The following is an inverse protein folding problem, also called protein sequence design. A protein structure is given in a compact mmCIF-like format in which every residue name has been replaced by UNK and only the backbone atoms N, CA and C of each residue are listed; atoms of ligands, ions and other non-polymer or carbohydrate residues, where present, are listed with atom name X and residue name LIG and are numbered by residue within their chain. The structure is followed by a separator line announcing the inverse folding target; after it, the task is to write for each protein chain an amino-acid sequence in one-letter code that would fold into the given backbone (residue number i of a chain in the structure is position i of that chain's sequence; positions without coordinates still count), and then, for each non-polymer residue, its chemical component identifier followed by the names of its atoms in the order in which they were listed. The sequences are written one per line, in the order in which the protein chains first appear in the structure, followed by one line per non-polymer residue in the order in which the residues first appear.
data_IF_106719271651
#
_entry.id   IF_106719271651
#
_cell.length_a   1.000
_cell.length_b   1.000
_cell.length_c   1.000
_cell.angle_alpha   90.00
_cell.angle_beta   90.00
_cell.angle_gamma   90.00
#
_symmetry.space_group_name_H-M   'P 1'
#
loop_
_entity.id
_entity.type
_entity.pdbx_description
1 polymer ?
#
# COMPACT_ATOMS: atom_id res chain seq x y z
N UNK A 1 -11.88 8.44 -6.74
CA UNK A 1 -12.32 7.15 -6.94
C UNK A 1 -13.37 6.22 -6.11
N UNK A 2 -14.54 6.03 -6.12
CA UNK A 2 -15.33 5.10 -5.34
C UNK A 2 -14.58 4.10 -5.20
N UNK A 3 -14.64 3.80 -3.61
CA UNK A 3 -14.24 2.87 -2.63
C UNK A 3 -15.13 1.79 -2.08
N UNK A 4 -16.46 2.52 -2.65
CA UNK A 4 -17.86 1.11 -2.66
C UNK A 4 -17.41 0.02 -3.19
N UNK A 5 -16.55 -1.07 -2.19
CA UNK A 5 -15.89 -2.21 -2.21
C UNK A 5 -14.67 -2.53 -1.70
N UNK A 6 -13.97 -1.61 -1.38
CA UNK A 6 -12.78 -2.11 -0.43
C UNK A 6 -12.99 -2.06 0.74
N UNK A 7 -12.48 -3.41 1.54
CA UNK A 7 -12.19 -3.34 2.82
C UNK A 7 -10.57 -2.93 3.28
N UNK A 8 -11.45 -2.25 4.67
CA UNK A 8 -10.15 -1.45 5.58
C UNK A 8 -9.43 -2.55 6.36
N UNK A 9 -8.38 -2.85 6.87
CA UNK A 9 -7.72 -3.79 7.35
C UNK A 9 -6.68 -3.22 8.00
N UNK A 10 -6.83 -2.92 9.68
CA UNK A 10 -5.56 -2.12 10.21
C UNK A 10 -4.57 -3.04 10.56
N UNK A 11 -3.20 -2.92 10.55
CA UNK A 11 -2.10 -3.57 10.79
C UNK A 11 -1.32 -2.64 11.44
N UNK A 12 -0.76 -3.10 12.67
CA UNK A 12 0.49 -2.88 13.30
C UNK A 12 1.76 -3.24 12.64
N UNK A 13 2.96 -2.14 11.85
CA UNK A 13 4.07 -2.35 11.30
C UNK A 13 5.30 -1.12 12.27
N UNK A 14 6.23 -1.71 12.96
CA UNK A 14 7.26 -1.08 13.48
C UNK A 14 6.43 0.33 14.29
N UNK A 15 5.64 0.29 14.74
CA UNK A 15 5.25 0.91 15.68
C UNK A 15 3.77 2.18 15.76
N UNK A 16 3.68 1.98 14.51
CA UNK A 16 2.41 3.20 13.82
C UNK A 16 1.93 1.87 12.95
N UNK A 17 0.31 1.87 12.80
CA UNK A 17 -1.15 1.75 12.34
C UNK A 17 -1.02 2.22 10.74
N UNK A 18 -1.19 1.30 9.64
CA UNK A 18 -1.42 1.17 8.66
C UNK A 18 -2.65 0.71 8.28
N UNK A 19 -3.67 1.67 7.40
CA UNK A 19 -4.77 1.08 7.37
C UNK A 19 -4.35 0.38 5.96
N UNK A 20 -4.23 -0.79 5.45
CA UNK A 20 -4.95 -1.60 4.09
C UNK A 20 -5.82 -1.73 3.48
N UNK A 21 -6.19 -0.69 2.59
CA UNK A 21 -7.76 -0.32 1.77
C UNK A 21 -7.35 -1.22 0.19
N UNK A 22 -8.17 -2.13 0.96
CA UNK A 22 -7.92 -3.60 -0.95
C UNK A 22 -9.15 -4.15 -0.57
N UNK A 23 -9.98 -4.55 -1.83
CA UNK A 23 -10.67 -5.83 -2.41
C UNK A 23 -9.89 -7.40 -2.71
N UNK A 24 -8.33 -7.27 -2.53
CA UNK A 24 -7.69 -7.96 -2.89
C UNK A 24 -7.07 -8.94 -1.52
N UNK A 25 -7.15 -10.29 -1.85
CA UNK A 25 -6.29 -11.42 -1.00
C UNK A 25 -5.30 -11.18 -1.10
N UNK A 26 -4.31 -10.48 -0.20
CA UNK A 26 -3.07 -10.29 0.34
C UNK A 26 -2.42 -11.40 1.31
N UNK A 27 -1.44 -11.67 1.20
CA UNK A 27 -0.71 -12.35 2.42
C UNK A 27 0.03 -11.51 3.24
N UNK A 28 -0.13 -11.80 4.59
CA UNK A 28 0.74 -11.18 5.94
C UNK A 28 2.44 -10.23 5.18
N UNK A 29 3.02 -11.32 4.84
CA UNK A 29 4.13 -11.47 4.12
C UNK A 29 4.25 -9.93 2.69
N UNK A 30 3.66 -10.14 2.22
CA UNK A 30 2.75 -9.08 0.96
C UNK A 30 2.84 -7.83 1.71
N UNK A 31 2.02 -7.89 2.62
CA UNK A 31 1.68 -6.48 3.45
C UNK A 31 2.56 -5.96 4.17
N UNK A 32 3.45 -6.59 4.70
CA UNK A 32 4.47 -5.39 5.15
C UNK A 32 5.46 -5.38 4.38
N UNK A 33 5.66 -6.09 3.00
CA UNK A 33 7.08 -5.69 2.30
C UNK A 33 6.69 -4.74 2.09
N UNK A 34 5.21 -4.71 1.15
CA UNK A 34 4.60 -3.55 0.89
C UNK A 34 5.43 -2.10 1.90
N UNK A 35 4.55 -2.33 3.12
CA UNK A 35 4.82 -1.06 3.88
C UNK A 35 6.12 -0.90 3.95
N UNK A 36 6.89 -1.74 4.02
CA UNK A 36 8.83 -1.37 3.91
C UNK A 36 9.23 -0.88 3.39
N UNK A 37 8.83 -0.88 1.90
CA UNK A 37 8.88 -0.04 0.60
C UNK A 37 8.88 1.12 0.43
N UNK A 38 7.55 1.31 0.88
CA UNK A 38 6.60 2.48 1.30
C UNK A 38 7.39 3.38 2.46
N UNK A 39 8.11 2.58 3.29
CA UNK A 39 8.56 3.39 4.27
C UNK A 39 10.06 3.89 3.89
N UNK A 40 10.56 2.98 3.17
CA UNK A 40 11.84 3.05 2.17
C UNK A 40 12.00 4.64 1.47
N UNK A 41 10.83 4.70 1.11
CA UNK A 41 10.53 5.59 -0.14
C UNK A 41 10.06 6.92 0.20
N UNK A 42 10.17 7.36 1.90
CA UNK A 42 9.35 8.29 2.46
C UNK A 42 8.12 8.21 2.14
N UNK A 43 7.21 7.47 1.70
CA UNK A 43 6.12 7.70 1.32
C UNK A 43 4.68 8.35 2.43
N UNK A 44 5.36 8.48 3.48
CA UNK A 44 4.13 8.52 4.67
C UNK A 44 4.67 10.08 5.32
N UNK A 45 6.01 10.72 5.02
CA UNK A 45 6.23 11.58 5.44
C UNK A 45 6.07 13.60 5.02
N UNK A 46 4.95 13.17 4.52
CA UNK A 46 4.08 14.53 4.83
C UNK A 46 2.86 14.55 3.92
N UNK A 47 2.19 15.82 3.93
CA UNK A 47 1.07 16.25 3.27
C UNK A 47 1.26 16.41 1.65
N UNK A 48 1.86 16.51 1.21
CA UNK A 48 2.64 16.57 -0.40
C UNK A 48 3.11 15.45 -0.75
N UNK A 49 2.53 14.22 -0.67
CA UNK A 49 2.79 13.06 -1.70
C UNK A 49 2.16 14.17 -3.21
N UNK A 50 2.87 14.23 -4.52
CA UNK A 50 2.37 14.91 -5.00
C UNK A 50 1.05 13.94 -5.82
N UNK A 51 -0.13 14.76 -5.59
CA UNK A 51 -1.29 14.06 -6.18
C UNK A 51 -1.35 13.32 -7.24
N UNK A 52 -1.55 12.35 -7.33
CA UNK A 52 -1.52 11.08 -8.70
C UNK A 52 -0.53 9.85 -9.06
N UNK A 53 0.18 10.25 -8.48
CA UNK A 53 1.42 9.01 -8.82
C UNK A 53 0.90 7.69 -7.71
N UNK A 54 0.39 6.88 -8.33
CA UNK A 54 0.90 5.52 -7.11
C UNK A 54 2.28 4.97 -7.44
N UNK A 55 2.71 4.21 -6.38
CA UNK A 55 3.52 3.58 -5.75
C UNK A 55 3.64 2.71 -6.49
N UNK A 56 4.74 1.85 -7.55
CA UNK A 56 5.21 0.42 -7.95
C UNK A 56 5.51 0.19 -6.77
N UNK A 57 5.13 -0.95 -5.86
CA UNK A 57 5.89 -1.67 -4.76
C UNK A 57 6.19 -3.14 -5.24
N UNK A 58 7.35 -4.10 -5.74
CA UNK A 58 7.69 -5.06 -5.79
C UNK A 58 8.03 -5.84 -4.97
N UNK A 59 7.27 -7.13 -5.06
CA UNK A 59 7.05 -7.78 -3.51
C UNK A 59 6.97 -9.11 -4.56
N UNK A 60 8.59 -9.99 -4.50
CA UNK A 60 7.87 -11.51 -3.58
C UNK A 60 7.31 -12.29 -5.52
N UNK A 61 7.50 -11.74 -6.60
CA UNK A 61 7.23 -12.56 -7.68
C UNK A 61 5.58 -11.81 -7.99
N UNK A 62 5.35 -10.50 -7.41
CA UNK A 62 4.42 -9.33 -7.97
C UNK A 62 4.30 -7.99 -7.68
N UNK A 63 3.95 -7.30 -8.52
CA UNK A 63 4.62 -5.90 -8.51
C UNK A 63 2.69 -5.10 -7.90
N UNK A 64 2.64 -4.45 -6.53
CA UNK A 64 1.67 -3.91 -6.19
C UNK A 64 1.92 -2.16 -6.68
N UNK A 65 0.62 -2.12 -7.09
CA UNK A 65 0.12 -0.33 -7.27
C UNK A 65 -0.47 0.35 -6.66
N UNK A 66 0.13 0.87 -5.36
CA UNK A 66 -0.61 1.43 -4.42
C UNK A 66 -0.51 3.19 -4.09
N UNK A 67 -1.79 3.68 -3.75
CA UNK A 67 -1.65 5.01 -3.52
C UNK A 67 -1.45 5.25 -1.83
N UNK A 68 -1.16 6.33 -1.37
CA UNK A 68 -0.89 6.44 -0.14
C UNK A 68 -1.30 7.96 0.57
N UNK A 69 -2.59 7.99 1.26
CA UNK A 69 -3.05 8.74 1.85
C UNK A 69 -2.67 8.85 3.58
N UNK A 70 -2.23 10.07 4.26
CA UNK A 70 -1.65 9.80 5.28
C UNK A 70 -1.01 8.80 5.86
N UNK A 71 -1.67 7.43 6.14
CA UNK A 71 -1.03 5.95 6.61
C UNK A 71 -2.31 5.21 5.83
N UNK A 72 -3.41 5.20 5.26
CA UNK A 72 -3.93 4.75 3.63
C UNK A 72 -3.13 4.12 3.33
N UNK A 73 -3.48 2.88 3.00
CA UNK A 73 -2.02 2.27 1.80
C UNK A 73 -3.59 2.02 0.84
N UNK A 74 -3.72 2.20 -0.20
CA UNK A 74 -5.01 1.95 -1.37
C UNK A 74 -4.35 0.83 -2.18
N UNK A 75 -4.41 -0.35 -2.00
CA UNK A 75 -3.71 -1.23 -3.27
C UNK A 75 -4.95 -1.11 -4.51
N UNK A 76 -4.46 -0.49 -5.57
CA UNK A 76 -5.50 -0.53 -6.69
C UNK A 76 -5.34 -1.52 -7.60
N UNK A 77 -4.24 -2.42 -8.07
CA UNK A 77 -3.76 -3.37 -8.63
C UNK A 77 -2.67 -4.31 -8.54
N UNK A 78 -2.55 -5.48 -8.61
CA UNK A 78 -1.45 -6.37 -8.86
C UNK A 78 -0.90 -6.95 -9.97
N UNK A 79 0.30 -6.83 -10.07
CA UNK A 79 0.95 -7.05 -11.93
C UNK A 79 1.86 -8.69 -11.11
N UNK A 80 1.41 -9.79 -12.11
CA UNK A 80 2.66 -10.57 -11.68
C UNK A 80 4.17 -10.31 -12.57
N UNK A 81 5.21 -10.26 -11.35
CA UNK A 81 6.13 -9.63 -11.74
C UNK A 81 6.86 -10.57 -12.77
N UNK A 82 7.00 -9.96 -14.15
CA UNK A 82 8.14 -10.44 -15.20
C UNK A 82 9.44 -10.98 -14.66
#
# INVERSE_FOLDING_TARGET
MDTDGFDVHPILHKGRIYNIVTEMDMTFVEVRAVIDRLIERGAFRGEDGEPGMPYSCPVEGAVFVVDVQGYDVVVIRREPAK
#
